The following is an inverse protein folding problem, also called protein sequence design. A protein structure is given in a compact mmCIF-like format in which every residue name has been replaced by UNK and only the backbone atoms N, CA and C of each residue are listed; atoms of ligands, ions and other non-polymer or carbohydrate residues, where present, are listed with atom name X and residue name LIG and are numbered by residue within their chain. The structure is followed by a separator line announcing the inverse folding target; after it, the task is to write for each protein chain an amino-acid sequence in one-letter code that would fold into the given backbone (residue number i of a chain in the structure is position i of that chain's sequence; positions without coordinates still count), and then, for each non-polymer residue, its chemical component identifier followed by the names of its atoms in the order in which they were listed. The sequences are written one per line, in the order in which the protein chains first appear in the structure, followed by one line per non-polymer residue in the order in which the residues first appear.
data_IF_166033468980
#
_entry.id   IF_166033468980
#
_cell.length_a   1.000
_cell.length_b   1.000
_cell.length_c   1.000
_cell.angle_alpha   90.00
_cell.angle_beta   90.00
_cell.angle_gamma   90.00
#
_symmetry.space_group_name_H-M   'P 1'
#
loop_
_entity.id
_entity.type
_entity.pdbx_description
1 polymer ?
#
# COMPACT_ATOMS: atom_id res chain seq x y z
N UNK A 1 33.93 -21.81 4.65
CA UNK A 1 32.63 -20.70 4.40
C UNK A 1 31.57 -20.85 4.32
N UNK A 2 30.77 -21.50 5.52
CA UNK A 2 29.27 -22.15 5.45
C UNK A 2 28.71 -21.14 5.09
N UNK A 3 27.92 -21.51 4.46
CA UNK A 3 26.13 -20.84 4.01
C UNK A 3 25.30 -20.93 4.52
N UNK A 4 24.80 -19.79 5.42
CA UNK A 4 24.02 -20.06 6.58
C UNK A 4 22.55 -20.16 5.77
N UNK A 5 21.76 -21.07 5.39
CA UNK A 5 20.71 -21.48 4.75
C UNK A 5 19.66 -20.63 6.13
N UNK A 6 19.07 -19.55 6.06
CA UNK A 6 18.22 -18.97 6.40
C UNK A 6 17.83 -17.26 6.16
N UNK A 7 18.78 -16.68 5.48
CA UNK A 7 18.53 -15.31 5.29
C UNK A 7 18.49 -14.87 3.76
N UNK A 8 16.78 -15.10 3.61
CA UNK A 8 16.33 -14.83 1.87
C UNK A 8 17.16 -13.58 1.69
N UNK A 9 18.27 -13.32 0.89
CA UNK A 9 18.33 -12.41 0.25
C UNK A 9 17.40 -12.09 -0.70
N UNK A 10 16.79 -10.83 -0.15
CA UNK A 10 15.94 -10.45 -1.24
C UNK A 10 15.79 -10.71 -2.82
N UNK A 11 15.41 -11.48 -3.41
CA UNK A 11 15.89 -11.53 -5.14
C UNK A 11 16.01 -10.40 -5.33
N UNK A 12 16.86 -10.11 -6.57
CA UNK A 12 17.20 -8.94 -7.27
C UNK A 12 15.65 -8.54 -8.07
N UNK A 13 15.25 -9.19 -8.34
CA UNK A 13 14.21 -9.04 -9.18
C UNK A 13 12.94 -8.39 -8.24
N UNK A 14 12.71 -8.99 -6.98
CA UNK A 14 11.65 -8.19 -6.25
C UNK A 14 12.06 -6.84 -5.89
N UNK A 15 13.31 -6.71 -5.24
CA UNK A 15 13.82 -5.50 -4.94
C UNK A 15 13.80 -4.35 -6.03
N UNK A 16 14.03 -5.38 -7.21
CA UNK A 16 13.47 -3.98 -8.31
C UNK A 16 11.97 -3.72 -8.48
N UNK A 17 11.43 -4.28 -8.12
CA UNK A 17 10.22 -3.98 -8.24
C UNK A 17 9.42 -3.27 -7.19
N UNK A 18 9.90 -3.41 -6.02
CA UNK A 18 9.46 -2.51 -4.35
C UNK A 18 10.23 -0.90 -5.03
N UNK A 19 11.01 -0.78 -5.75
CA UNK A 19 12.14 0.32 -5.84
C UNK A 19 11.55 1.20 -7.18
N UNK A 20 10.49 0.42 -7.77
CA UNK A 20 10.16 0.85 -8.93
C UNK A 20 8.73 1.21 -9.25
N UNK A 21 8.05 0.24 -8.55
CA UNK A 21 6.54 0.03 -8.76
C UNK A 21 6.08 1.46 -8.51
N UNK A 22 4.54 1.88 -9.47
CA UNK A 22 3.81 3.16 -9.61
C UNK A 22 2.58 2.44 -8.80
N UNK A 23 1.84 3.52 -8.51
CA UNK A 23 0.53 3.44 -7.98
C UNK A 23 -0.59 3.07 -9.13
N UNK A 24 -0.65 3.59 -10.54
CA UNK A 24 -0.78 3.22 -11.18
C UNK A 24 -0.98 1.51 -11.79
N UNK A 25 -0.05 1.23 -11.50
CA UNK A 25 0.98 -0.49 -11.61
C UNK A 25 0.37 -1.54 -10.67
N UNK A 26 -0.69 -0.97 -9.40
CA UNK A 26 -0.92 -2.06 -8.70
C UNK A 26 -2.26 -1.88 -8.87
N UNK A 27 -2.78 -3.60 -8.53
CA UNK A 27 -3.93 -4.31 -9.29
C UNK A 27 -4.87 -3.87 -8.22
N UNK A 28 -5.33 -2.70 -7.93
CA UNK A 28 -6.17 -2.02 -6.35
C UNK A 28 -7.04 -3.20 -6.60
N UNK A 29 -8.42 -3.02 -7.66
CA UNK A 29 -9.64 -3.74 -7.51
C UNK A 29 -9.40 -5.31 -6.92
N UNK A 30 -8.62 -5.77 -6.99
CA UNK A 30 -7.92 -7.83 -6.81
C UNK A 30 -7.46 -7.27 -5.41
N UNK A 31 -7.32 -6.28 -4.71
CA UNK A 31 -6.41 -6.20 -3.32
C UNK A 31 -7.70 -6.30 -2.01
N UNK A 32 -8.37 -7.46 -1.96
CA UNK A 32 -8.90 -6.66 -0.53
C UNK A 32 -8.54 -5.87 0.46
N UNK A 33 -9.53 -5.15 1.13
CA UNK A 33 -9.37 -4.08 2.59
C UNK A 33 -10.68 -4.42 3.40
N UNK A 34 -10.55 -4.42 4.30
CA UNK A 34 -11.96 -4.68 5.40
C UNK A 34 -13.11 -4.59 4.70
N UNK A 35 -13.53 -3.54 4.22
CA UNK A 35 -14.76 -3.14 3.46
C UNK A 35 -15.38 -3.96 1.84
N UNK A 36 -14.11 -4.13 1.37
CA UNK A 36 -14.72 -4.54 0.21
C UNK A 36 -12.97 -4.79 -0.91
N UNK A 37 -12.97 -3.57 -1.69
CA UNK A 37 -11.86 -3.79 -2.57
C UNK A 37 -10.70 -2.43 -2.50
N UNK A 38 -9.63 -2.55 -2.48
CA UNK A 38 -9.07 -0.99 -2.47
C UNK A 38 -9.08 -0.18 -4.02
N UNK A 39 -10.01 -0.70 -4.65
CA UNK A 39 -9.97 0.27 -6.01
C UNK A 39 -10.32 1.83 -5.87
N UNK A 40 -10.47 2.56 -5.08
CA UNK A 40 -10.93 3.69 -4.37
C UNK A 40 -9.25 4.64 -4.08
N UNK A 41 -8.79 3.74 -3.70
CA UNK A 41 -7.46 4.32 -3.22
C UNK A 41 -6.26 4.91 -4.01
N UNK A 42 -6.26 5.28 -5.53
CA UNK A 42 -5.48 6.02 -5.91
C UNK A 42 -5.81 7.38 -5.54
N UNK A 43 -7.38 7.40 -5.55
CA UNK A 43 -8.40 8.77 -5.47
C UNK A 43 -7.80 9.26 -4.34
N UNK A 44 -7.77 8.43 -3.08
CA UNK A 44 -7.36 9.03 -2.10
C UNK A 44 -5.55 9.10 -1.94
N UNK A 45 -4.85 8.75 -2.42
CA UNK A 45 -3.36 9.06 -2.37
C UNK A 45 -3.38 10.50 -3.36
N UNK A 46 -3.85 10.42 -4.30
CA UNK A 46 -3.77 11.74 -5.14
C UNK A 46 -4.35 12.74 -4.61
N UNK A 47 -5.46 12.96 -3.04
CA UNK A 47 -5.72 13.88 -2.41
C UNK A 47 -4.64 14.53 -1.39
N UNK A 48 -4.24 13.03 -0.93
CA UNK A 48 -2.99 13.29 0.21
C UNK A 48 -1.21 13.67 -0.51
N UNK A 49 -1.50 13.67 -1.82
CA UNK A 49 0.03 13.71 -2.60
C UNK A 49 -0.21 15.70 -2.61
N UNK A 50 -1.36 16.19 -2.97
CA UNK A 50 -1.71 17.50 -3.52
C UNK A 50 -1.96 18.45 -2.26
N UNK A 51 -2.36 17.87 -1.37
CA UNK A 51 -2.05 18.57 0.07
C UNK A 51 -2.72 19.96 0.14
N UNK A 52 -3.73 20.15 -0.87
CA UNK A 52 -4.78 21.48 -1.11
C UNK A 52 -5.61 21.75 -0.05
N UNK A 53 -6.22 20.49 0.76
CA UNK A 53 -7.76 21.03 1.07
C UNK A 53 -6.99 20.14 2.68
N UNK A 54 -6.89 20.54 3.68
CA UNK A 54 -7.34 19.84 5.40
C UNK A 54 -8.47 19.04 5.49
N UNK A 55 -9.50 19.08 5.17
CA UNK A 55 -10.98 18.42 5.13
C UNK A 55 -10.65 17.12 4.44
N UNK A 56 -10.65 17.39 3.19
CA UNK A 56 -10.02 16.30 2.55
C UNK A 56 -9.18 15.45 2.44
N UNK A 57 -7.72 16.21 2.95
CA UNK A 57 -6.76 14.99 3.37
C UNK A 57 -7.03 14.15 4.57
N UNK A 58 -8.05 14.97 5.57
CA UNK A 58 -8.53 13.84 6.62
C UNK A 58 -9.37 12.66 6.80
N UNK A 59 -10.20 13.15 5.91
CA UNK A 59 -10.99 11.87 5.05
C UNK A 59 -10.41 10.98 4.33
N UNK A 60 -9.64 11.46 3.49
CA UNK A 60 -8.64 10.45 3.04
C UNK A 60 -7.73 9.60 3.55
N UNK A 61 -7.13 10.39 4.04
CA UNK A 61 -6.45 9.75 5.39
C UNK A 61 -7.59 8.65 5.72
N UNK A 62 -8.53 9.14 6.64
CA UNK A 62 -8.96 8.01 7.67
C UNK A 62 -9.69 7.12 6.76
N UNK A 63 -10.37 6.95 5.49
CA UNK A 63 -10.61 6.11 4.69
C UNK A 63 -8.95 4.78 4.27
N UNK A 64 -8.26 5.68 4.19
CA UNK A 64 -6.76 4.54 3.66
C UNK A 64 -7.05 3.89 4.72
N UNK A 65 -6.25 4.29 6.11
CA UNK A 65 -6.34 3.67 7.54
C UNK A 65 -6.88 2.74 8.03
N UNK A 66 -8.55 3.09 7.63
CA UNK A 66 -9.39 1.87 8.42
C UNK A 66 -9.52 0.49 7.27
N UNK A 67 -9.18 0.73 6.10
CA UNK A 67 -9.07 -0.34 4.93
C UNK A 67 -8.01 -0.98 4.87
N UNK A 68 -6.55 -0.50 5.81
CA UNK A 68 -5.53 -1.04 5.85
C UNK A 68 -5.28 -1.89 7.07
N UNK A 69 -5.58 -1.19 7.95
CA UNK A 69 -5.26 -1.79 9.24
C UNK A 69 -6.53 -1.67 9.75
N UNK A 70 -7.53 -3.03 9.93
CA UNK A 70 -8.17 -3.18 11.12
C UNK A 70 -8.11 -3.77 12.30
N UNK A 71 -8.61 -3.51 13.76
CA UNK A 71 -8.35 -4.38 14.79
C UNK A 71 -6.71 -5.08 15.16
N UNK A 72 -6.08 -4.35 14.66
CA UNK A 72 -4.68 -4.91 14.77
C UNK A 72 -4.16 -5.55 13.70
N UNK A 73 -4.92 -6.16 12.61
CA UNK A 73 -4.70 -6.36 11.65
C UNK A 73 -4.65 -5.95 9.95
N UNK A 74 -3.23 -5.99 9.30
CA UNK A 74 -2.70 -5.36 8.04
C UNK A 74 -3.58 -6.33 6.68
N UNK A 75 -4.08 -5.55 6.03
CA UNK A 75 -4.67 -5.99 4.59
C UNK A 75 -3.52 -6.25 3.58
N UNK A 76 -3.99 -7.20 2.47
CA UNK A 76 -2.87 -7.12 1.47
C UNK A 76 -2.52 -5.78 0.72
N UNK A 77 -3.23 -4.70 1.09
CA UNK A 77 -3.31 -3.35 0.20
C UNK A 77 -2.58 -2.36 1.04
N UNK A 78 -2.25 -3.19 2.37
CA UNK A 78 -1.37 -2.06 3.22
C UNK A 78 0.19 -1.79 2.74
N UNK A 79 1.10 -2.58 2.14
CA UNK A 79 2.24 -2.69 1.58
C UNK A 79 1.95 -1.88 0.23
N UNK A 80 1.28 -1.68 -0.73
CA UNK A 80 1.11 -1.08 -1.37
C UNK A 80 0.12 0.72 -0.96
N UNK A 81 -0.16 0.65 -0.21
CA UNK A 81 -0.20 2.16 0.51
C UNK A 81 0.46 3.15 1.08
N UNK A 82 1.74 2.34 1.62
CA UNK A 82 2.58 2.76 2.06
C UNK A 82 3.78 3.33 1.36
N UNK A 83 3.72 2.88 -0.16
CA UNK A 83 4.28 3.46 -1.46
C UNK A 83 5.07 4.87 -1.53
#
# INVERSE_FOLDING_TARGET
MRYYKGVNLMDTVTKQYIETVKVSDIPWHRLTTTYGRATDFPAHLEVLWDMKNVDAIDAAGEELAQNIEHQSTLWHATPFALI
#
